data_IF_730100448601
#
_entry.id   IF_730100448601
#
_cell.length_a   1.000
_cell.length_b   1.000
_cell.length_c   1.000
_cell.angle_alpha   90.00
_cell.angle_beta   90.00
_cell.angle_gamma   90.00
#
_symmetry.space_group_name_H-M   'P 1'
#
loop_
_entity.id
_entity.type
_entity.pdbx_description
1 polymer ?
#
# COMPACT_ATOMS: atom_id res chain seq x y z
N UNK A 1 -62.21 -19.72 18.66
CA UNK A 1 -62.77 -18.26 18.61
C UNK A 1 -61.34 -17.48 18.20
N UNK A 2 -61.18 -16.31 17.01
CA UNK A 2 -61.82 -14.96 16.53
C UNK A 2 -60.91 -14.28 17.13
N UNK A 3 -60.02 -13.18 16.13
CA UNK A 3 -60.28 -13.08 15.07
C UNK A 3 -59.30 -12.45 13.88
N UNK A 4 -59.61 -11.74 12.94
CA UNK A 4 -59.51 -11.00 12.12
C UNK A 4 -59.36 -9.76 12.05
N UNK A 5 -58.22 -8.89 11.84
CA UNK A 5 -58.37 -7.58 11.88
C UNK A 5 -57.70 -7.44 10.46
N UNK A 6 -57.85 -7.07 9.57
CA UNK A 6 -57.22 -6.40 7.92
C UNK A 6 -57.02 -4.84 8.43
N UNK A 7 -55.86 -3.99 7.63
CA UNK A 7 -55.35 -3.00 7.30
C UNK A 7 -55.13 -2.34 6.13
N UNK A 8 -55.68 -2.17 5.34
CA UNK A 8 -55.30 -1.65 4.07
C UNK A 8 -55.95 -0.06 3.91
N UNK A 9 -55.65 0.88 3.17
CA UNK A 9 -54.73 1.71 2.61
C UNK A 9 -54.52 3.08 3.22
N UNK A 10 -53.64 3.47 2.41
CA UNK A 10 -53.54 4.59 1.18
C UNK A 10 -52.69 5.60 1.62
N UNK A 11 -52.27 5.90 -0.10
CA UNK A 11 -51.06 6.72 -0.80
C UNK A 11 -50.95 7.99 0.28
N UNK A 12 -50.10 8.38 0.57
CA UNK A 12 -49.91 10.22 0.09
C UNK A 12 -48.51 10.42 -1.03
N UNK A 13 -48.87 11.40 -2.09
CA UNK A 13 -47.83 12.02 -2.81
C UNK A 13 -47.10 13.11 -3.03
N UNK A 14 -46.03 13.06 -2.75
CA UNK A 14 -45.38 15.16 -2.73
C UNK A 14 -44.18 14.58 -3.96
N UNK A 15 -44.30 15.15 -5.13
CA UNK A 15 -43.73 15.62 -6.06
C UNK A 15 -42.90 17.01 -5.98
N UNK A 16 -41.41 16.74 -6.71
CA UNK A 16 -40.99 18.37 -6.73
C UNK A 16 -39.96 19.14 -6.01
N UNK A 17 -38.91 19.06 -6.15
CA UNK A 17 -38.16 20.39 -6.89
C UNK A 17 -36.91 20.16 -7.65
N UNK A 18 -37.30 20.37 -9.26
CA UNK A 18 -35.79 20.55 -9.95
C UNK A 18 -35.28 21.80 -9.50
N UNK A 19 -34.24 21.89 -8.64
CA UNK A 19 -33.30 22.90 -9.13
C UNK A 19 -32.44 23.39 -10.45
N UNK A 20 -33.29 23.95 -11.32
CA UNK A 20 -32.78 24.63 -12.44
C UNK A 20 -31.73 26.16 -12.03
N UNK A 21 -30.13 26.10 -11.91
CA UNK A 21 -29.93 27.55 -12.07
C UNK A 21 -29.52 27.53 -13.53
N UNK A 22 -29.62 28.34 -13.99
CA UNK A 22 -29.90 29.11 -14.56
C UNK A 22 -29.37 30.89 -14.37
N UNK A 23 -28.10 31.15 -15.06
CA UNK A 23 -27.52 32.24 -14.69
C UNK A 23 -27.64 32.67 -15.96
N UNK A 24 -27.50 34.46 -16.46
CA UNK A 24 -28.36 34.48 -17.67
C UNK A 24 -26.69 35.35 -18.58
N UNK A 25 -27.06 34.95 -20.22
CA UNK A 25 -26.66 35.49 -21.01
C UNK A 25 -26.90 37.13 -20.86
N UNK A 26 -25.97 37.73 -21.47
CA UNK A 26 -25.64 39.47 -22.08
C UNK A 26 -24.20 40.11 -21.37
N UNK A 27 -23.44 40.12 -22.30
CA UNK A 27 -23.48 40.51 -24.22
C UNK A 27 -22.38 40.70 -24.94
N UNK A 28 -22.19 40.66 -25.68
CA UNK A 28 -21.61 41.23 -26.67
C UNK A 28 -20.08 42.10 -27.01
N UNK A 29 -19.32 41.43 -27.79
CA UNK A 29 -18.69 42.38 -28.74
C UNK A 29 -16.98 43.46 -28.60
N UNK A 30 -15.87 41.96 -28.89
CA UNK A 30 -15.31 42.48 -29.92
C UNK A 30 -14.41 43.71 -29.51
N UNK A 31 -13.24 43.56 -29.35
CA UNK A 31 -11.81 44.66 -30.42
C UNK A 31 -10.73 43.69 -30.31
N UNK A 32 -10.18 43.51 -31.69
CA UNK A 32 -8.93 42.70 -31.83
C UNK A 32 -8.10 43.61 -31.45
N UNK A 33 -6.96 43.29 -31.19
CA UNK A 33 -5.71 43.79 -30.78
C UNK A 33 -4.73 43.00 -30.71
N UNK A 34 -3.41 43.34 -31.36
CA UNK A 34 -2.56 42.33 -31.99
C UNK A 34 -1.22 42.58 -31.03
N UNK A 35 -0.63 42.14 -30.34
CA UNK A 35 0.70 42.06 -29.77
C UNK A 35 0.95 42.89 -28.33
N UNK A 36 1.68 42.47 -27.56
CA UNK A 36 2.89 42.08 -26.99
C UNK A 36 2.78 40.68 -26.07
N UNK A 37 3.70 39.80 -26.57
CA UNK A 37 3.69 38.77 -25.40
C UNK A 37 4.39 39.73 -23.84
N UNK A 38 3.56 39.16 -23.03
CA UNK A 38 4.02 39.60 -21.64
C UNK A 38 4.03 38.22 -21.05
N UNK A 39 5.03 37.45 -20.28
CA UNK A 39 5.11 36.59 -20.18
C UNK A 39 4.07 36.06 -18.52
N UNK A 40 3.58 35.34 -18.28
CA UNK A 40 2.61 35.19 -17.45
C UNK A 40 3.35 34.70 -16.25
N UNK A 41 3.56 35.38 -16.00
CA UNK A 41 3.85 34.74 -14.28
C UNK A 41 2.63 33.99 -13.68
N UNK A 42 2.26 32.81 -14.74
CA UNK A 42 1.86 31.59 -13.84
C UNK A 42 2.92 31.20 -12.48
N UNK A 43 2.40 31.23 -11.58
CA UNK A 43 3.10 30.90 -10.60
C UNK A 43 3.72 29.87 -10.24
N UNK A 44 5.15 30.10 -10.40
CA UNK A 44 5.77 29.35 -9.34
C UNK A 44 5.26 28.90 -8.40
N UNK A 45 4.46 27.61 -8.60
CA UNK A 45 4.46 26.51 -7.53
C UNK A 45 6.00 25.75 -7.24
N UNK A 46 6.29 26.29 -5.86
CA UNK A 46 7.79 26.09 -5.78
C UNK A 46 7.78 24.74 -6.47
N UNK A 47 8.84 24.28 -7.11
CA UNK A 47 9.30 23.27 -7.70
C UNK A 47 10.62 23.15 -6.58
N UNK A 48 10.04 22.91 -5.59
CA UNK A 48 11.57 22.56 -4.12
C UNK A 48 11.32 20.99 -4.47
N UNK A 49 12.76 20.48 -4.70
CA UNK A 49 12.57 19.09 -4.64
C UNK A 49 12.62 18.07 -5.33
N UNK A 50 12.41 17.96 -6.58
CA UNK A 50 12.42 17.21 -7.52
C UNK A 50 14.28 16.13 -7.18
N UNK A 51 14.72 16.21 -5.98
CA UNK A 51 15.88 15.42 -6.03
C UNK A 51 16.25 15.32 -4.86
N UNK A 52 14.95 15.32 -3.41
CA UNK A 52 15.15 14.58 -2.73
C UNK A 52 14.57 12.60 -3.06
N UNK A 53 15.19 12.09 -3.24
CA UNK A 53 14.57 10.47 -3.47
C UNK A 53 13.51 10.30 -2.13
N UNK A 54 12.73 9.59 -2.45
CA UNK A 54 11.50 9.39 -1.28
C UNK A 54 11.91 7.94 -0.87
N UNK A 55 12.91 7.83 0.19
CA UNK A 55 12.76 6.43 0.78
C UNK A 55 12.36 6.05 1.89
N UNK A 56 11.56 5.02 2.22
CA UNK A 56 11.04 4.82 3.61
C UNK A 56 11.19 3.27 4.21
N UNK A 57 11.37 3.19 5.33
CA UNK A 57 11.20 2.20 6.17
C UNK A 57 10.06 1.80 6.82
N UNK A 58 9.44 0.41 7.24
CA UNK A 58 8.60 0.42 8.37
C UNK A 58 8.90 -1.11 8.92
N UNK A 59 8.43 -1.69 9.63
CA UNK A 59 8.36 -2.99 9.85
C UNK A 59 6.74 -3.65 9.04
N UNK A 60 6.95 -4.87 8.57
CA UNK A 60 5.68 -5.27 8.21
C UNK A 60 5.03 -6.74 8.98
N UNK A 61 3.75 -7.36 8.60
CA UNK A 61 3.37 -7.96 8.93
C UNK A 61 3.39 -9.22 8.55
N UNK A 62 4.46 -10.61 8.57
CA UNK A 62 4.47 -11.77 7.77
C UNK A 62 3.48 -12.62 8.06
N UNK A 63 2.60 -12.84 7.93
CA UNK A 63 1.80 -14.21 8.36
C UNK A 63 2.16 -15.39 7.64
N UNK A 64 2.41 -16.66 8.69
CA UNK A 64 1.90 -18.13 8.60
C UNK A 64 1.08 -18.24 9.85
N UNK A 65 1.16 -17.42 11.11
CA UNK A 65 0.04 -17.66 12.06
C UNK A 65 1.30 -17.83 13.30
N UNK A 66 2.59 -17.66 13.48
CA UNK A 66 3.13 -18.19 14.79
C UNK A 66 4.24 -16.98 14.44
N UNK A 67 4.75 -17.15 15.62
CA UNK A 67 5.93 -16.07 15.98
C UNK A 67 7.16 -16.39 16.85
N UNK A 68 8.28 -16.27 16.10
CA UNK A 68 8.78 -15.26 14.95
C UNK A 68 8.17 -16.49 13.89
N UNK A 69 7.69 -15.82 12.63
CA UNK A 69 7.05 -16.50 11.92
C UNK A 69 7.69 -17.51 10.60
N UNK A 70 7.34 -18.67 11.36
CA UNK A 70 7.70 -19.82 11.15
C UNK A 70 7.17 -20.30 9.56
N UNK A 71 7.68 -19.88 8.97
CA UNK A 71 7.74 -20.56 7.49
C UNK A 71 8.25 -22.10 6.89
N UNK A 72 7.25 -22.97 6.56
CA UNK A 72 8.08 -24.15 5.51
C UNK A 72 8.69 -23.77 4.83
N UNK A 73 9.57 -23.82 4.38
CA UNK A 73 10.44 -23.64 3.10
C UNK A 73 10.26 -24.49 1.88
N UNK A 74 9.77 -25.65 2.01
CA UNK A 74 9.70 -26.52 1.09
C UNK A 74 8.37 -26.89 0.94
N UNK A 75 6.69 -26.69 1.28
CA UNK A 75 5.79 -26.43 1.51
C UNK A 75 5.25 -25.91 0.67
N UNK A 76 5.61 -25.30 -0.46
CA UNK A 76 4.58 -24.99 -1.51
C UNK A 76 3.77 -24.20 -1.05
N UNK A 77 3.65 -23.34 0.35
CA UNK A 77 2.04 -22.63 0.64
C UNK A 77 2.28 -21.46 0.80
N UNK A 78 1.26 -20.59 0.81
CA UNK A 78 1.35 -19.19 0.75
C UNK A 78 1.48 -18.56 1.47
N UNK A 79 2.64 -17.16 1.74
CA UNK A 79 3.21 -16.16 2.67
C UNK A 79 2.46 -14.99 2.51
N UNK A 80 1.64 -14.76 3.53
CA UNK A 80 0.65 -13.50 2.95
C UNK A 80 1.70 -12.03 3.78
N UNK A 81 1.88 -11.39 3.39
CA UNK A 81 2.57 -9.85 3.98
C UNK A 81 1.48 -8.86 3.70
N UNK A 82 1.34 -8.15 4.79
CA UNK A 82 1.15 -6.72 4.95
C UNK A 82 1.73 -5.68 4.67
N UNK A 83 1.66 -5.03 4.08
CA UNK A 83 2.32 -3.17 4.16
C UNK A 83 1.50 -2.32 4.93
N UNK A 84 0.12 -2.17 4.08
CA UNK A 84 -0.48 -1.05 5.05
C UNK A 84 -0.42 0.54 3.88
N UNK A 85 -0.87 1.52 3.88
CA UNK A 85 -1.16 2.29 3.05
C UNK A 85 0.62 2.52 3.15
N UNK A 86 1.34 2.84 1.39
CA UNK A 86 0.48 3.19 0.85
C UNK A 86 0.63 2.02 -0.16
N UNK A 87 -0.49 2.31 -1.14
CA UNK A 87 -0.45 1.55 -2.45
C UNK A 87 0.75 1.19 -3.36
N UNK A 88 1.38 -0.10 -3.13
CA UNK A 88 2.51 -0.66 -3.84
C UNK A 88 2.67 -0.66 -5.31
N UNK A 89 3.29 -0.14 -6.72
CA UNK A 89 3.61 -0.88 -7.75
C UNK A 89 3.57 -2.63 -7.46
N UNK A 90 2.56 -3.40 -8.24
CA UNK A 90 3.16 -4.63 -7.88
C UNK A 90 4.19 -5.08 -8.81
N UNK A 91 4.50 -4.83 -9.96
CA UNK A 91 5.50 -5.23 -10.67
C UNK A 91 6.72 -4.44 -10.47
N UNK A 92 7.26 -3.83 -9.10
CA UNK A 92 8.04 -3.59 -8.20
C UNK A 92 8.41 -4.25 -6.83
N UNK A 93 7.18 -5.51 -6.59
CA UNK A 93 7.53 -5.77 -5.14
C UNK A 93 8.55 -6.86 -5.68
N UNK A 94 9.50 -7.02 -4.39
CA UNK A 94 10.19 -8.07 -4.15
C UNK A 94 10.30 -8.23 -2.94
N UNK A 95 10.18 -9.70 -2.23
CA UNK A 95 10.47 -10.29 -1.39
C UNK A 95 12.21 -10.95 -1.01
N UNK A 96 12.93 -10.66 -0.12
CA UNK A 96 14.29 -10.79 -0.03
C UNK A 96 14.73 -11.47 1.21
N UNK A 97 14.89 -12.59 1.78
CA UNK A 97 15.36 -12.98 2.67
C UNK A 97 16.60 -12.88 3.10
N UNK A 98 17.27 -12.86 4.12
CA UNK A 98 18.36 -12.29 4.70
C UNK A 98 18.90 -13.03 6.17
N UNK A 99 19.89 -13.03 5.99
CA UNK A 99 20.61 -14.15 7.55
C UNK A 99 20.84 -13.05 8.41
N UNK A 100 20.91 -11.30 8.28
CA UNK A 100 20.89 -10.51 9.32
C UNK A 100 19.55 -10.41 9.81
N UNK A 101 19.47 -10.07 11.29
CA UNK A 101 18.07 -9.96 12.40
C UNK A 101 17.52 -8.76 11.94
N UNK A 102 16.34 -8.49 11.91
CA UNK A 102 15.70 -7.30 12.14
C UNK A 102 16.08 -7.40 13.52
N UNK A 103 16.02 -5.74 13.67
CA UNK A 103 16.34 -5.22 15.31
C UNK A 103 14.79 -5.08 15.74
N UNK A 104 13.95 -5.48 15.03
CA UNK A 104 12.11 -5.82 15.63
C UNK A 104 11.40 -7.07 15.79
N UNK A 105 12.36 -8.23 16.01
CA UNK A 105 11.43 -9.36 16.33
C UNK A 105 10.67 -9.31 17.56
N UNK A 106 9.27 -9.06 17.14
CA UNK A 106 8.61 -9.75 17.57
C UNK A 106 8.38 -11.50 18.87
N UNK A 107 8.28 -11.31 20.19
CA UNK A 107 8.12 -12.57 20.81
C UNK A 107 7.15 -13.68 20.80
N UNK A 108 6.19 -12.28 20.27
CA UNK A 108 4.33 -12.85 20.35
C UNK A 108 3.75 -12.70 19.04
N UNK A 109 2.48 -13.31 18.52
CA UNK A 109 1.70 -13.12 17.49
C UNK A 109 1.14 -11.60 17.55
N UNK A 110 1.47 -10.57 16.87
CA UNK A 110 0.87 -9.85 17.27
C UNK A 110 -0.74 -9.76 15.88
N UNK A 111 -1.76 -8.67 15.69
CA UNK A 111 -2.19 -8.81 14.98
C UNK A 111 -1.55 -7.42 14.19
N UNK A 112 -2.20 -7.53 12.83
CA UNK A 112 -1.89 -6.34 12.01
C UNK A 112 -2.33 -5.22 12.09
N UNK A 113 -1.59 -4.14 11.99
CA UNK A 113 -1.39 -2.74 12.26
C UNK A 113 -0.73 -1.79 11.34
N UNK A 114 -1.25 -0.81 11.25
CA UNK A 114 -0.86 -0.17 9.81
C UNK A 114 0.53 0.59 10.73
N UNK A 115 1.61 0.01 9.94
CA UNK A 115 2.85 0.76 10.08
C UNK A 115 3.47 2.08 9.73
N UNK A 116 3.94 3.08 10.78
CA UNK A 116 4.59 3.87 11.20
C UNK A 116 5.91 3.93 10.01
N UNK A 117 5.46 4.12 8.77
CA UNK A 117 6.80 4.70 7.64
C UNK A 117 7.51 5.83 8.25
N UNK A 118 9.06 5.31 8.30
CA UNK A 118 9.87 6.15 8.45
C UNK A 118 10.99 6.48 7.43
N UNK A 119 11.11 7.75 7.35
CA UNK A 119 12.12 8.83 6.45
C UNK A 119 13.38 8.02 6.41
N UNK A 120 14.13 7.59 5.46
CA UNK A 120 15.32 6.91 5.78
C UNK A 120 16.26 7.44 3.92
N UNK A 121 17.08 7.45 3.92
CA UNK A 121 18.04 7.85 2.82
C UNK A 121 17.68 6.42 1.97
N UNK A 122 17.80 6.47 0.57
CA UNK A 122 18.04 5.32 -0.45
C UNK A 122 19.09 4.81 -0.58
N UNK A 123 20.46 5.09 0.09
CA UNK A 123 21.96 4.58 0.82
C UNK A 123 21.68 3.41 1.94
N UNK A 124 20.44 3.69 2.74
CA UNK A 124 20.08 2.77 3.59
C UNK A 124 19.58 1.89 3.44
N UNK A 125 18.92 1.69 2.66
CA UNK A 125 18.05 0.89 1.54
C UNK A 125 19.14 -0.13 0.90
N UNK A 126 19.80 0.59 0.00
CA UNK A 126 21.00 -0.09 -0.95
C UNK A 126 21.96 -0.64 0.22
N UNK A 127 22.20 -0.46 1.39
CA UNK A 127 23.02 -0.86 2.39
C UNK A 127 22.62 -2.22 3.05
N UNK A 128 21.28 -2.43 3.11
CA UNK A 128 20.29 -2.98 3.87
C UNK A 128 20.33 -4.31 2.90
N UNK A 129 19.99 -4.10 1.75
CA UNK A 129 20.07 -5.25 0.45
C UNK A 129 21.12 -5.52 -0.14
N UNK A 130 22.92 -4.99 0.27
CA UNK A 130 23.76 -5.17 -0.24
C UNK A 130 24.44 -6.46 0.60
N UNK A 131 23.52 -6.54 1.38
CA UNK A 131 24.03 -7.49 2.65
C UNK A 131 23.32 -8.98 2.34
N UNK A 132 22.42 -8.70 1.22
CA UNK A 132 22.11 -10.25 1.02
C UNK A 132 22.33 -10.93 0.24
N UNK A 133 22.09 -12.43 -0.72
CA UNK A 133 22.86 -13.27 -1.53
C UNK A 133 22.12 -12.93 -2.67
N UNK A 134 20.88 -11.83 -3.07
CA UNK A 134 20.60 -11.50 -3.89
C UNK A 134 19.62 -12.84 -4.26
N UNK A 135 18.74 -13.62 -3.78
CA UNK A 135 17.63 -14.44 -3.37
C UNK A 135 16.50 -13.58 -3.45
N UNK A 136 15.62 -13.93 -4.28
CA UNK A 136 14.47 -12.60 -4.04
C UNK A 136 13.00 -13.31 -5.33
N UNK A 137 11.94 -13.37 -4.64
CA UNK A 137 10.32 -13.82 -5.02
C UNK A 137 9.80 -12.66 -5.18
N UNK A 138 9.53 -12.48 -6.57
CA UNK A 138 8.09 -11.34 -6.75
C UNK A 138 7.06 -12.15 -6.24
N UNK A 139 5.80 -11.02 -5.67
CA UNK A 139 4.56 -11.96 -5.06
C UNK A 139 3.74 -12.23 -6.48
N UNK A 140 3.25 -13.57 -6.03
CA UNK A 140 2.13 -14.07 -6.65
C UNK A 140 1.04 -13.55 -7.20
N UNK A 141 0.21 -12.79 -5.80
CA UNK A 141 -0.51 -11.61 -6.06
C UNK A 141 -0.37 -10.62 -5.21
N UNK A 142 -1.52 -9.67 -5.70
CA UNK A 142 -1.47 -8.22 -5.10
C UNK A 142 -2.73 -7.63 -4.92
N UNK A 143 -3.40 -7.36 -4.05
CA UNK A 143 -4.43 -7.35 -3.50
C UNK A 143 -4.43 -6.06 -2.55
N UNK A 144 -5.53 -5.09 -2.62
CA UNK A 144 -6.23 -4.06 -1.96
C UNK A 144 -7.56 -4.84 -0.66
N UNK A 145 -7.04 -4.60 0.56
CA UNK A 145 -8.15 -5.24 1.48
C UNK A 145 -8.00 -4.47 2.92
N UNK A 146 -9.22 -4.11 3.66
CA UNK A 146 -9.38 -3.22 4.81
C UNK A 146 -9.02 -4.57 5.90
N UNK A 147 -7.73 -4.30 6.32
CA UNK A 147 -7.41 -5.68 7.24
C UNK A 147 -7.38 -5.12 8.76
N UNK A 148 -7.55 -4.06 9.19
CA UNK A 148 -7.29 -3.46 9.93
C UNK A 148 -8.44 -3.07 10.68
N UNK A 149 -9.61 -2.64 9.83
CA UNK A 149 -10.65 -1.94 9.66
C UNK A 149 -10.48 -0.44 9.45
N UNK A 150 -10.02 0.17 9.10
CA UNK A 150 -9.77 1.71 9.29
C UNK A 150 -10.74 2.15 7.85
N UNK A 151 -10.80 1.82 7.49
CA UNK A 151 -11.32 1.93 5.74
C UNK A 151 -10.17 2.47 4.72
N UNK A 152 -9.01 2.11 5.19
CA UNK A 152 -7.80 2.43 4.00
C UNK A 152 -7.58 1.41 3.32
N UNK A 153 -7.22 1.50 2.03
CA UNK A 153 -6.81 -0.49 1.19
C UNK A 153 -5.62 -0.37 1.21
N UNK A 154 -5.04 -1.63 1.94
CA UNK A 154 -4.06 -2.16 2.44
C UNK A 154 -3.45 -3.07 1.64
N UNK A 155 -2.49 -2.76 1.18
CA UNK A 155 -1.81 -3.90 -0.14
C UNK A 155 -1.11 -5.08 1.40
N UNK A 156 -1.74 -6.14 0.60
CA UNK A 156 -1.59 -7.68 0.56
C UNK A 156 -1.02 -8.48 -0.29
N UNK A 157 -0.13 -8.92 0.07
CA UNK A 157 0.88 -9.70 -1.05
C UNK A 157 0.82 -10.58 -0.89
N UNK A 158 1.20 -11.89 -1.56
CA UNK A 158 0.95 -13.15 -1.67
C UNK A 158 2.05 -13.67 -2.22
N UNK A 159 2.77 -14.45 -1.66
CA UNK A 159 4.28 -15.51 -2.11
C UNK A 159 4.29 -16.48 -1.97
N UNK A 160 5.11 -17.41 -2.88
CA UNK A 160 4.84 -19.06 -2.41
C UNK A 160 6.11 -19.48 -1.84
N UNK A 161 6.01 -19.86 -0.97
CA UNK A 161 7.57 -20.02 0.23
C UNK A 161 8.50 -20.67 -0.50
N UNK A 162 8.32 -21.71 -1.58
CA UNK A 162 9.13 -22.29 -2.00
C UNK A 162 10.11 -21.28 -3.12
N UNK A 163 9.25 -20.77 -3.82
CA UNK A 163 9.95 -19.06 -4.44
C UNK A 163 10.78 -18.87 -4.05
N UNK A 164 10.57 -18.40 -2.69
CA UNK A 164 11.61 -17.43 -1.69
C UNK A 164 12.81 -18.30 -1.20
N UNK A 165 12.99 -19.59 -1.99
CA UNK A 165 14.15 -20.46 -2.03
C UNK A 165 14.73 -20.36 -0.33
N UNK A 166 14.39 -19.85 1.06
CA UNK A 166 14.63 -19.59 2.28
C UNK A 166 15.53 -21.00 3.04
N UNK A 167 16.66 -20.32 3.56
CA UNK A 167 17.63 -21.16 3.97
C UNK A 167 17.79 -21.04 5.24
N UNK A 168 17.74 -22.31 6.22
CA UNK A 168 18.15 -22.32 8.05
C UNK A 168 18.73 -21.23 8.45
N UNK A 169 19.62 -20.58 7.23
CA UNK A 169 20.37 -19.25 8.44
C UNK A 169 19.21 -18.08 8.24
N UNK A 170 18.80 -18.28 6.86
CA UNK A 170 17.63 -16.69 6.65
C UNK A 170 16.93 -16.68 8.35
N UNK A 171 16.74 -15.33 8.82
CA UNK A 171 16.43 -14.23 9.65
C UNK A 171 15.67 -13.70 9.83
N UNK A 172 15.45 -12.91 8.29
CA UNK A 172 14.54 -11.35 7.75
C UNK A 172 14.28 -12.24 6.33
N UNK A 173 12.76 -11.21 6.36
CA UNK A 173 12.44 -11.03 4.81
C UNK A 173 12.37 -9.59 4.98
N UNK A 174 12.66 -8.86 3.80
CA UNK A 174 13.10 -7.57 3.51
C UNK A 174 12.03 -7.69 1.92
N UNK A 175 11.14 -6.43 2.35
CA UNK A 175 10.11 -6.45 0.97
C UNK A 175 10.23 -5.16 0.97
N UNK A 176 11.33 -4.86 -0.68
CA UNK A 176 11.09 -4.16 -1.73
C UNK A 176 9.58 -4.02 -2.28
N UNK A 177 9.82 -2.49 -2.45
CA UNK A 177 8.58 -2.30 -3.04
C UNK A 177 8.30 -0.72 -3.45
N UNK A 178 7.68 0.21 -4.71
CA UNK A 178 8.07 1.45 -5.20
C UNK A 178 6.36 1.97 -5.02
N UNK A 179 6.03 2.88 -4.24
CA UNK A 179 5.16 3.50 -4.69
C UNK A 179 4.41 4.37 -5.75
N UNK A 180 3.17 4.27 -6.44
CA UNK A 180 2.87 5.36 -7.35
C UNK A 180 3.35 6.54 -7.59
N UNK A 181 4.19 6.64 -6.48
CA UNK A 181 4.75 8.57 -6.91
C UNK A 181 6.05 8.35 -6.42
N UNK A 182 6.68 6.88 -6.88
CA UNK A 182 7.86 7.33 -7.15
C UNK A 182 8.70 6.75 -5.67
N UNK A 183 8.24 6.69 -4.72
CA UNK A 183 9.02 6.71 -3.45
C UNK A 183 9.37 5.51 -3.15
N UNK A 184 10.37 4.62 -3.21
CA UNK A 184 11.12 3.53 -2.41
C UNK A 184 11.34 3.18 -0.87
N UNK A 185 10.54 1.83 -1.08
CA UNK A 185 10.07 0.92 0.32
C UNK A 185 10.97 0.37 0.62
N UNK A 186 11.24 0.03 1.69
CA UNK A 186 11.59 -1.21 2.56
C UNK A 186 11.17 -1.91 3.86
N UNK A 187 10.23 -2.49 3.64
CA UNK A 187 9.40 -3.16 4.73
C UNK A 187 10.43 -4.31 5.27
N UNK A 188 10.48 -4.72 6.93
CA UNK A 188 11.03 -5.73 7.48
C UNK A 188 10.47 -6.39 8.67
N UNK A 189 10.60 -8.06 8.12
CA UNK A 189 10.17 -8.72 9.29
C UNK A 189 11.08 -9.66 9.56
N UNK A 190 10.83 -10.42 10.76
CA UNK A 190 11.81 -11.98 11.40
C UNK A 190 11.40 -12.95 10.66
N UNK A 191 11.62 -13.90 10.33
CA UNK A 191 11.09 -15.48 10.00
C UNK A 191 11.91 -15.92 10.63
N UNK A 192 11.79 -17.88 10.97
CA UNK A 192 12.28 -18.89 11.03
C UNK A 192 11.84 -19.87 10.20
N UNK A 193 12.82 -20.14 9.30
CA UNK A 193 12.53 -21.16 8.19
C UNK A 193 12.47 -22.35 8.85
N UNK A 194 11.66 -23.28 8.54
CA UNK A 194 11.91 -24.72 9.05
C UNK A 194 11.66 -25.72 7.43
N UNK A 195 11.95 -26.55 7.91
CA UNK A 195 12.75 -28.11 6.30
C UNK A 195 13.18 -27.35 5.56
N UNK A 196 14.16 -26.70 5.43
CA UNK A 196 14.51 -25.90 4.54
C UNK A 196 15.82 -26.95 3.60
#
# INVERSE_FOLDING_TARGET
MLGDHAGTIRMESKRHAQSRRRVLKRGALATAGVAFGVPSLVGQASAQDETEDCCKTCWMDVKPGCCPNTVNARADEPVTVYIGWPNVKPESVRLVPSSDRAPFESRRCQKYRNPKWRDITCADIDGLLSETDGRSAPACRVKNENVDGDADGDTVLTFCSCDLELCSSDRSLLLEAETGSGCRLLAVDSVKPVNC
#
